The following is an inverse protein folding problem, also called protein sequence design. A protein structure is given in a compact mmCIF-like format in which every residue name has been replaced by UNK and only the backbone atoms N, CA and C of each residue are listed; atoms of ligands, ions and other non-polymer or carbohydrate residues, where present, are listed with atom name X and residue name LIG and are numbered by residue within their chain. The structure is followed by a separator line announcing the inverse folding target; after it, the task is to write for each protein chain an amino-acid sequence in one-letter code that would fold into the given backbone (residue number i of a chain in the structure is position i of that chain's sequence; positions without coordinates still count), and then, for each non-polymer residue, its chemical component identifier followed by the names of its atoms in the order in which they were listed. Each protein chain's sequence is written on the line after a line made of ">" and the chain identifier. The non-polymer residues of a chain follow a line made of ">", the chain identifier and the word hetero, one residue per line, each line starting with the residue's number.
data_IF_987306746649
#
_entry.id   IF_987306746649
#
_cell.length_a   1.000
_cell.length_b   1.000
_cell.length_c   1.000
_cell.angle_alpha   90.00
_cell.angle_beta   90.00
_cell.angle_gamma   90.00
#
_symmetry.space_group_name_H-M   'P 1'
#
loop_
_entity.id
_entity.type
_entity.pdbx_description
1 polymer ?
#
# COMPACT_ATOMS: atom_id res chain seq x y z
N UNK A 1 -10.01 -0.70 -5.14
CA UNK A 1 -10.22 -0.26 -3.93
C UNK A 1 -9.48 1.70 -3.87
N UNK A 2 -10.03 2.42 -3.37
CA UNK A 2 -9.19 3.34 -3.41
C UNK A 2 -8.37 3.55 -2.24
N UNK A 3 -6.77 3.96 -2.62
CA UNK A 3 -5.89 4.08 -1.12
C UNK A 3 -5.27 5.27 -1.45
N UNK A 4 -4.38 5.71 -0.46
CA UNK A 4 -3.10 6.55 -0.53
C UNK A 4 -1.89 5.81 -0.42
N UNK A 5 -1.85 5.18 -0.75
CA UNK A 5 -0.27 3.97 -0.85
C UNK A 5 0.67 5.05 -1.65
N UNK A 6 0.16 5.83 -2.88
CA UNK A 6 1.47 6.12 -3.14
C UNK A 6 1.80 7.23 -2.99
N UNK A 7 0.84 8.02 -2.44
CA UNK A 7 1.11 9.36 -1.55
C UNK A 7 2.00 9.19 -0.52
N UNK A 8 1.96 8.24 0.47
CA UNK A 8 2.95 8.38 1.54
C UNK A 8 3.75 7.38 1.36
N UNK A 9 4.12 6.58 0.41
CA UNK A 9 5.11 5.54 -0.20
C UNK A 9 6.12 7.32 -0.74
N UNK A 10 5.75 8.39 -1.36
CA UNK A 10 6.63 9.49 -2.33
C UNK A 10 7.17 10.03 -1.07
N UNK A 11 6.00 10.41 0.00
CA UNK A 11 6.31 11.40 1.20
C UNK A 11 7.51 10.50 1.51
N UNK A 12 7.89 9.17 1.98
CA UNK A 12 9.20 8.50 3.02
C UNK A 12 10.16 8.46 1.78
N UNK A 13 9.91 8.85 0.07
CA UNK A 13 10.36 8.48 -0.65
C UNK A 13 11.52 7.10 -1.00
N UNK A 14 10.52 6.12 -0.54
CA UNK A 14 10.50 4.88 -1.64
C UNK A 14 10.11 4.76 -2.85
N UNK A 15 10.89 4.25 -3.52
CA UNK A 15 10.59 3.36 -4.55
C UNK A 15 9.04 2.73 -4.61
N UNK A 16 8.76 2.07 -5.79
CA UNK A 16 7.84 0.76 -6.07
C UNK A 16 8.21 -0.33 -5.55
N UNK A 17 9.42 -0.54 -6.24
CA UNK A 17 10.68 -1.78 -5.95
C UNK A 17 10.65 -1.47 -4.10
N UNK A 18 11.19 -0.85 -3.27
CA UNK A 18 11.69 -0.66 -2.29
C UNK A 18 10.58 -0.93 -1.60
N UNK A 19 9.24 -0.51 -1.54
CA UNK A 19 8.04 -0.79 -0.66
C UNK A 19 7.84 -2.58 -1.30
N UNK A 20 7.91 -2.80 -2.51
CA UNK A 20 7.41 -4.40 -2.66
C UNK A 20 8.66 -5.78 -2.07
N UNK A 21 10.11 -4.91 -1.48
CA UNK A 21 10.99 -5.92 -1.12
C UNK A 21 10.81 -5.79 0.49
N UNK A 22 10.38 -4.75 1.01
CA UNK A 22 9.60 -4.23 2.46
C UNK A 22 8.76 -5.21 2.81
N UNK A 23 7.96 -5.22 1.97
CA UNK A 23 6.59 -6.03 2.59
C UNK A 23 6.38 -7.39 1.70
N UNK A 24 7.58 -8.12 1.21
CA UNK A 24 7.66 -9.15 1.12
C UNK A 24 7.08 -9.81 -0.78
N UNK A 25 6.68 -8.95 -1.25
CA UNK A 25 6.03 -9.21 -2.63
C UNK A 25 6.99 -8.49 -3.55
N UNK A 26 6.16 -8.63 -5.08
CA UNK A 26 6.69 -8.65 -6.26
C UNK A 26 6.33 -7.27 -6.12
N UNK A 27 7.27 -6.28 -7.12
CA UNK A 27 6.85 -4.79 -7.54
C UNK A 27 5.75 -4.91 -8.06
N UNK A 28 5.03 -5.59 -8.81
CA UNK A 28 3.61 -5.75 -9.54
C UNK A 28 2.54 -5.58 -8.60
N UNK A 29 2.79 -6.53 -7.67
CA UNK A 29 1.71 -6.31 -6.86
C UNK A 29 1.62 -5.26 -6.34
N UNK A 30 2.60 -4.14 -5.97
CA UNK A 30 2.67 -3.16 -5.52
C UNK A 30 1.68 -2.03 -6.66
N UNK A 31 2.05 -2.35 -7.84
CA UNK A 31 1.65 -1.31 -9.24
C UNK A 31 0.06 -1.30 -9.41
N UNK A 32 -0.34 -2.56 -8.88
CA UNK A 32 -1.76 -3.08 -8.84
C UNK A 32 -2.63 -2.87 -7.63
N UNK A 33 -1.96 -2.94 -6.54
CA UNK A 33 -2.19 -1.99 -5.81
C UNK A 33 -2.78 -0.49 -5.85
N UNK A 34 -1.43 -0.03 -5.64
CA UNK A 34 -1.28 1.61 -5.98
C UNK A 34 -2.58 2.08 -6.92
N UNK A 35 -3.08 1.05 -8.02
CA UNK A 35 -4.35 1.58 -8.99
C UNK A 35 -5.07 1.08 -8.29
N UNK A 36 -5.51 0.50 -7.35
CA UNK A 36 -7.07 -0.12 -6.96
C UNK A 36 -7.81 -1.42 -7.64
N UNK A 37 -6.37 -1.41 -8.44
CA UNK A 37 -6.90 -3.34 -8.70
C UNK A 37 -6.67 -4.44 -8.17
N UNK A 38 -6.02 -4.29 -7.03
CA UNK A 38 -6.18 -5.79 -6.16
C UNK A 38 -6.65 -5.37 -4.94
N UNK A 39 -6.71 -6.12 -4.06
CA UNK A 39 -7.56 -6.10 -2.80
C UNK A 39 -6.66 -6.93 -1.81
N UNK A 40 -5.81 -6.09 -0.91
CA UNK A 40 -4.81 -6.72 -0.57
C UNK A 40 -5.37 -7.72 0.28
N UNK A 41 -4.76 -8.89 1.28
CA UNK A 41 -4.67 -9.37 2.32
C UNK A 41 -4.86 -8.11 3.74
N UNK A 42 -5.41 -8.97 5.00
CA UNK A 42 -5.28 -8.39 6.52
C UNK A 42 -3.78 -7.99 6.26
N UNK A 43 -2.80 -8.88 6.26
CA UNK A 43 -1.55 -9.17 6.63
C UNK A 43 -1.08 -8.22 5.71
N UNK A 44 -1.00 -8.69 4.35
CA UNK A 44 -0.85 -7.23 3.23
C UNK A 44 -0.41 -5.90 3.32
N UNK A 45 -1.89 -5.35 4.01
CA UNK A 45 -2.44 -4.05 3.82
C UNK A 45 -1.84 -3.70 5.32
N UNK A 46 -1.73 -4.58 6.29
CA UNK A 46 -0.92 -3.88 7.83
C UNK A 46 0.81 -4.02 7.73
N UNK A 47 1.02 -4.80 6.48
CA UNK A 47 2.96 -4.69 5.94
C UNK A 47 3.16 -3.24 5.84
N UNK A 48 2.37 -3.01 4.97
CA UNK A 48 2.31 -1.99 3.99
C UNK A 48 2.41 -0.97 4.93
N UNK A 49 1.22 -0.78 5.48
CA UNK A 49 1.13 -0.02 6.43
C UNK A 49 2.35 0.33 7.35
N UNK A 50 2.59 -0.70 8.09
CA UNK A 50 3.83 -0.33 8.81
C UNK A 50 4.91 -0.01 8.25
N UNK A 51 5.07 -0.27 6.57
CA UNK A 51 6.28 0.04 6.22
C UNK A 51 6.26 1.71 5.67
N UNK A 52 4.88 1.70 5.49
CA UNK A 52 5.05 2.97 5.74
C UNK A 52 4.41 4.62 6.75
N UNK A 53 4.81 3.58 7.87
CA UNK A 53 4.39 4.62 8.99
C UNK A 53 2.73 5.22 8.85
N UNK A 54 2.05 4.47 8.58
CA UNK A 54 0.77 4.88 8.19
C UNK A 54 -0.59 4.01 8.81
N UNK A 55 -1.52 4.61 9.03
CA UNK A 55 -2.65 3.38 9.54
C UNK A 55 -3.22 2.74 8.67
N UNK A 56 -4.08 1.61 8.60
CA UNK A 56 -4.62 1.48 7.41
C UNK A 56 -5.81 1.82 7.23
N UNK A 57 -6.74 2.26 8.18
CA UNK A 57 -7.69 3.67 7.79
C UNK A 57 -7.39 4.54 7.21
N UNK A 58 -5.54 5.50 7.30
CA UNK A 58 -4.50 6.27 6.63
C UNK A 58 -4.73 6.04 4.73
N UNK A 59 -4.34 4.90 4.93
CA UNK A 59 -3.90 4.19 3.58
C UNK A 59 -5.39 3.99 2.54
N UNK A 60 -5.95 3.35 3.34
CA UNK A 60 -7.23 2.64 2.21
C UNK A 60 -8.97 3.65 2.55
N UNK A 61 -9.39 3.55 1.52
CA UNK A 61 -10.54 4.70 1.18
C UNK A 61 -11.73 3.24 1.58
N UNK A 62 -12.45 3.28 2.41
CA UNK A 62 -13.11 2.37 2.77
C UNK A 62 -14.91 3.51 2.06
N UNK A 63 -15.55 2.93 0.75
CA UNK A 63 -16.69 3.61 1.04
C UNK A 63 -17.78 2.70 1.70
N UNK A 64 -17.86 3.76 2.37
CA UNK A 64 -19.19 3.29 3.77
C UNK A 64 -20.66 3.68 3.06
N UNK A 65 -21.66 2.80 2.57
CA UNK A 65 -23.05 3.20 1.94
C UNK A 65 -23.90 3.17 2.78
#
# INVERSE_FOLDING_TARGET
>A
MKNKIREYRQKIGLTQEELAKRVGVRRETIVFLEQGKYNPSLKLAHNVAKALQATIDELFIFDDD
#
